data_IF_858172572022
#
_entry.id   IF_858172572022
#
_cell.length_a   1.000
_cell.length_b   1.000
_cell.length_c   1.000
_cell.angle_alpha   90.00
_cell.angle_beta   90.00
_cell.angle_gamma   90.00
#
_symmetry.space_group_name_H-M   'P 1'
#
loop_
_entity.id
_entity.type
_entity.pdbx_description
1 polymer ?
#
# COMPACT_ATOMS: atom_id res chain seq x y z
N UNK A 1 10.53 -4.61 -17.04
CA UNK A 1 8.84 -4.54 -16.52
C UNK A 1 8.89 -3.63 -15.53
N UNK A 2 8.09 -2.68 -15.21
CA UNK A 2 7.59 -2.30 -13.79
C UNK A 2 6.33 -2.84 -13.91
N UNK A 3 6.23 -3.91 -12.61
CA UNK A 3 4.86 -4.63 -12.18
C UNK A 3 4.20 -3.81 -11.55
N UNK A 4 2.72 -3.94 -11.57
CA UNK A 4 1.90 -3.12 -10.58
C UNK A 4 2.45 -3.33 -8.98
N UNK A 5 2.87 -4.71 -8.44
CA UNK A 5 3.24 -5.32 -7.07
C UNK A 5 4.01 -4.63 -6.71
N UNK A 6 4.91 -3.73 -7.83
CA UNK A 6 6.18 -2.80 -7.26
C UNK A 6 5.88 -1.26 -6.92
N UNK A 7 4.92 -1.27 -7.91
CA UNK A 7 4.63 0.37 -7.69
C UNK A 7 3.95 0.17 -6.10
N UNK A 8 2.89 -0.33 -5.76
CA UNK A 8 1.68 -1.08 -4.61
C UNK A 8 2.69 -0.81 -3.39
N UNK A 9 3.95 -1.62 -3.60
CA UNK A 9 4.83 -1.45 -2.65
C UNK A 9 5.68 -0.75 -1.66
N UNK A 10 5.93 0.59 -2.81
CA UNK A 10 6.27 1.82 -2.76
C UNK A 10 5.39 2.44 -2.25
N UNK A 11 3.99 2.46 -2.93
CA UNK A 11 3.22 3.26 -2.08
C UNK A 11 2.51 2.66 -0.91
N UNK A 12 2.59 1.38 -0.59
CA UNK A 12 2.25 1.17 1.29
C UNK A 12 3.31 1.38 1.89
N UNK A 13 4.60 1.96 1.40
CA UNK A 13 5.11 1.65 2.59
C UNK A 13 5.65 3.52 3.09
N UNK A 14 5.30 4.28 2.02
CA UNK A 14 4.71 5.76 2.59
C UNK A 14 4.09 6.03 3.62
N UNK A 15 4.35 7.01 4.25
CA UNK A 15 4.23 7.37 5.77
C UNK A 15 2.55 8.06 5.65
N UNK A 16 2.62 9.05 4.64
CA UNK A 16 1.52 10.06 4.83
C UNK A 16 0.29 9.59 3.49
N UNK A 17 -0.68 10.22 3.51
CA UNK A 17 -1.37 10.18 2.35
C UNK A 17 -1.78 10.94 1.09
N UNK A 18 -0.84 11.86 1.33
CA UNK A 18 -0.30 12.84 0.50
C UNK A 18 0.64 12.22 -0.74
N UNK A 19 2.14 11.82 0.49
CA UNK A 19 2.75 10.73 -0.57
C UNK A 19 2.42 9.48 -1.57
N UNK A 20 1.32 9.39 -0.59
CA UNK A 20 0.52 7.55 -1.60
C UNK A 20 -0.49 8.29 -2.63
N UNK A 21 -0.82 9.49 -2.89
CA UNK A 21 -1.84 9.82 -3.45
C UNK A 21 -0.82 10.47 -4.96
N UNK A 22 0.12 10.93 -4.81
CA UNK A 22 0.97 11.61 -5.60
C UNK A 22 1.84 10.22 -6.36
N UNK A 23 2.01 9.37 -5.50
CA UNK A 23 2.66 7.72 -6.44
C UNK A 23 1.55 7.56 -7.04
N UNK A 24 0.35 7.25 -6.53
CA UNK A 24 -0.80 6.52 -7.53
C UNK A 24 -1.04 7.44 -9.03
N UNK A 25 -0.89 9.05 -8.73
CA UNK A 25 -1.31 9.68 -9.99
C UNK A 25 0.41 9.39 -10.80
N UNK A 26 1.37 8.95 -10.67
CA UNK A 26 2.41 8.42 -11.15
C UNK A 26 2.48 7.32 -12.03
N UNK A 27 1.63 6.28 -11.23
CA UNK A 27 0.94 4.96 -11.87
C UNK A 27 0.59 5.27 -13.12
N UNK A 28 0.96 4.52 -14.59
CA UNK A 28 0.63 4.54 -15.71
C UNK A 28 -0.67 4.24 -15.77
N UNK A 29 -2.20 4.60 -16.34
CA UNK A 29 -3.75 4.46 -15.92
C UNK A 29 -4.04 2.96 -16.11
N UNK A 30 -3.70 2.18 -17.32
CA UNK A 30 -3.55 0.82 -16.91
C UNK A 30 -3.11 -0.11 -16.17
N UNK A 31 -2.37 0.61 -15.52
CA UNK A 31 -1.62 -0.15 -14.29
C UNK A 31 -2.52 0.18 -12.99
N UNK A 32 -3.27 0.98 -12.88
CA UNK A 32 -3.66 2.01 -11.61
C UNK A 32 -4.42 1.27 -11.20
N UNK A 33 -6.01 0.71 -11.70
CA UNK A 33 -6.64 -0.47 -11.16
C UNK A 33 -5.71 -1.35 -10.52
N UNK A 34 -4.69 -1.69 -11.10
CA UNK A 34 -4.56 -3.22 -10.49
C UNK A 34 -3.26 -2.87 -9.19
N UNK A 35 -3.08 -1.93 -9.64
CA UNK A 35 -2.14 -0.91 -8.47
C UNK A 35 -3.01 -0.98 -7.06
N UNK A 36 -4.28 0.02 -6.77
CA UNK A 36 -5.18 0.32 -6.34
C UNK A 36 -5.42 -1.15 -5.78
N UNK A 37 -5.82 -1.82 -6.47
CA UNK A 37 -6.31 -3.31 -5.80
C UNK A 37 -5.00 -4.06 -4.50
N UNK A 38 -3.78 -4.16 -5.21
CA UNK A 38 -2.53 -4.54 -4.26
C UNK A 38 -2.47 -3.56 -3.23
N UNK A 39 -2.71 -2.38 -3.41
CA UNK A 39 -2.35 -1.64 -2.23
C UNK A 39 -3.62 -1.82 -0.92
N UNK A 40 -4.91 -1.93 -1.47
CA UNK A 40 -5.60 -2.33 -0.69
C UNK A 40 -5.43 -3.82 -0.26
N UNK A 41 -5.42 -4.78 -1.11
CA UNK A 41 -4.74 -6.10 -0.21
C UNK A 41 -3.87 -6.01 0.77
N UNK A 42 -2.98 -4.91 0.73
CA UNK A 42 -1.58 -5.18 1.98
C UNK A 42 -1.93 -4.33 2.97
N UNK A 43 -2.62 -3.42 2.95
CA UNK A 43 -3.34 -2.66 3.89
C UNK A 43 -4.01 -3.58 4.58
N UNK A 44 -5.28 -4.59 4.33
CA UNK A 44 -5.68 -5.12 4.81
C UNK A 44 -4.88 -6.64 5.01
N UNK A 45 -3.96 -6.71 4.77
CA UNK A 45 -3.24 -7.75 5.17
C UNK A 45 -3.22 -7.93 6.48
N UNK A 46 -3.86 -9.52 7.27
CA UNK A 46 -4.12 -9.63 8.96
C UNK A 46 -2.52 -9.76 9.48
N UNK A 47 -1.31 -9.68 8.66
CA UNK A 47 -0.14 -9.65 9.87
C UNK A 47 -0.03 -8.02 10.12
N UNK A 48 -0.39 -7.50 9.05
CA UNK A 48 -0.29 -5.64 9.73
C UNK A 48 -0.93 -5.79 10.70
N UNK A 49 -2.47 -6.10 10.76
CA UNK A 49 -4.09 -5.97 11.82
C UNK A 49 -3.09 -6.65 12.94
N UNK A 50 -2.18 -7.76 13.05
CA UNK A 50 -1.92 -8.51 14.47
C UNK A 50 -1.10 -7.87 14.61
N UNK A 51 -0.01 -7.29 14.31
CA UNK A 51 1.41 -6.28 14.52
C UNK A 51 0.81 -5.09 15.05
N UNK A 52 -0.37 -4.60 14.55
CA UNK A 52 -0.75 -3.47 15.14
C UNK A 52 -1.59 -3.78 16.51
N UNK A 53 -2.30 -4.70 16.72
CA UNK A 53 -2.79 -5.21 17.88
C UNK A 53 -1.85 -5.49 19.08
N UNK A 54 -0.84 -5.86 18.91
CA UNK A 54 0.14 -6.68 19.68
C UNK A 54 1.24 -4.98 19.84
N UNK A 55 1.06 -4.30 18.91
CA UNK A 55 1.65 -2.97 18.98
C UNK A 55 1.11 -2.11 20.30
N UNK A 56 -0.57 -2.24 20.17
CA UNK A 56 -1.23 -1.73 21.25
C UNK A 56 -1.27 -2.33 23.20
N UNK A 57 -1.10 -3.86 22.60
CA UNK A 57 -1.09 -4.67 23.61
C UNK A 57 -0.24 -4.60 24.59
N UNK A 58 1.01 -3.66 24.23
CA UNK A 58 2.45 -4.24 25.04
C UNK A 58 2.32 -2.38 25.26
N UNK A 59 1.45 -1.56 25.41
CA UNK A 59 1.23 0.21 26.22
C UNK A 59 0.47 0.06 27.55
#
# INVERSE_FOLDING_TARGET
>A
MTWPREYARQIVAMRTREERNAALLEVPEHLRELTKRHCLNAWNHPARIQRKEAEQAND
#
